data_IF_023304235828
#
_entry.id   IF_023304235828
#
_cell.length_a   1.000
_cell.length_b   1.000
_cell.length_c   1.000
_cell.angle_alpha   90.00
_cell.angle_beta   90.00
_cell.angle_gamma   90.00
#
_symmetry.space_group_name_H-M   'P 1'
#
loop_
_entity.id
_entity.type
_entity.pdbx_description
1 polymer ?
#
# COMPACT_ATOMS: atom_id res chain seq x y z
N UNK A 1 1.85 23.46 -21.01
CA UNK A 1 0.87 22.61 -21.00
C UNK A 1 1.14 20.94 -21.23
N UNK A 2 1.74 20.92 -22.43
CA UNK A 2 2.38 19.30 -22.49
C UNK A 2 3.34 18.76 -22.08
N UNK A 3 4.28 19.28 -21.52
CA UNK A 3 5.09 18.94 -20.46
C UNK A 3 4.72 18.46 -19.05
N UNK A 4 3.61 19.86 -18.45
CA UNK A 4 2.83 19.72 -16.92
C UNK A 4 2.39 18.06 -16.95
N UNK A 5 1.12 17.78 -18.07
CA UNK A 5 0.37 16.42 -18.46
C UNK A 5 1.41 15.65 -19.15
N UNK A 6 2.80 15.25 -19.26
CA UNK A 6 3.95 14.42 -19.13
C UNK A 6 4.15 13.72 -17.79
N UNK A 7 4.75 14.61 -16.62
CA UNK A 7 4.95 14.53 -15.07
C UNK A 7 3.69 14.60 -14.63
N UNK A 8 2.34 14.94 -14.72
CA UNK A 8 1.22 14.25 -13.96
C UNK A 8 0.84 12.58 -14.35
N UNK A 9 1.46 12.31 -15.45
CA UNK A 9 1.30 10.95 -15.96
C UNK A 9 2.30 9.68 -15.17
N UNK A 10 3.91 10.45 -15.61
CA UNK A 10 4.69 9.65 -15.15
C UNK A 10 4.66 9.46 -13.44
N UNK A 11 4.16 10.22 -12.64
CA UNK A 11 3.87 10.18 -11.22
C UNK A 11 2.77 9.21 -10.53
N UNK A 12 1.68 9.12 -11.94
CA UNK A 12 0.42 7.98 -11.60
C UNK A 12 1.40 6.39 -11.99
N UNK A 13 2.23 6.47 -12.79
CA UNK A 13 3.48 5.01 -12.71
C UNK A 13 4.22 4.82 -12.18
N UNK A 14 4.13 3.36 -11.67
CA UNK A 14 5.55 2.61 -11.02
C UNK A 14 6.60 3.34 -12.00
N UNK A 15 7.60 3.96 -11.05
CA UNK A 15 8.82 4.63 -12.13
C UNK A 15 10.52 3.71 -11.48
N UNK A 16 11.32 3.66 -12.32
CA UNK A 16 12.31 2.96 -12.45
C UNK A 16 12.87 2.94 -10.55
N UNK A 17 13.01 1.95 -10.16
CA UNK A 17 13.80 1.73 -8.51
C UNK A 17 12.97 2.57 -7.86
N UNK A 18 11.24 2.94 -7.64
CA UNK A 18 10.63 3.36 -6.62
C UNK A 18 10.67 2.56 -5.69
N UNK A 19 10.93 2.35 -4.30
CA UNK A 19 10.46 2.01 -3.28
C UNK A 19 9.62 1.96 -2.23
N UNK A 20 8.83 3.43 -2.79
CA UNK A 20 7.53 3.67 -1.86
C UNK A 20 6.29 2.96 -2.86
N UNK A 21 5.09 4.00 -2.44
CA UNK A 21 3.63 3.61 -3.02
C UNK A 21 3.82 4.83 -4.30
N UNK A 22 2.95 4.45 -5.34
CA UNK A 22 2.78 5.46 -6.27
C UNK A 22 2.19 6.71 -5.52
N UNK A 23 2.71 8.24 -6.11
CA UNK A 23 1.84 9.22 -5.89
C UNK A 23 -0.11 9.40 -5.95
N UNK A 24 -0.29 9.74 -4.73
CA UNK A 24 -1.59 9.38 -4.30
C UNK A 24 -2.54 10.41 -5.47
N UNK A 25 -3.27 9.57 -6.31
CA UNK A 25 -4.37 10.00 -7.02
C UNK A 25 -6.10 10.48 -6.67
N UNK A 26 -6.16 9.92 -5.47
CA UNK A 26 -7.05 10.23 -4.57
C UNK A 26 -7.08 10.19 -3.05
N UNK A 27 -8.08 11.03 -2.61
CA UNK A 27 -8.11 11.15 -1.04
C UNK A 27 -7.79 10.03 -0.10
N UNK A 28 -8.46 9.00 -0.46
CA UNK A 28 -8.19 7.35 0.57
C UNK A 28 -6.90 7.07 0.40
N UNK A 29 -6.52 7.15 -0.99
CA UNK A 29 -4.98 6.79 -1.52
C UNK A 29 -3.80 7.66 -0.32
N UNK A 30 -4.53 9.12 -0.47
CA UNK A 30 -3.01 9.60 0.58
C UNK A 30 -3.64 9.25 1.86
N UNK A 31 -5.06 9.20 2.22
CA UNK A 31 -4.77 8.08 3.60
C UNK A 31 -3.92 7.15 4.18
N UNK A 32 -4.37 6.26 2.88
CA UNK A 32 -3.15 4.93 2.62
C UNK A 32 -1.94 5.11 2.85
N UNK A 33 -1.25 6.11 2.49
CA UNK A 33 0.08 6.50 2.35
C UNK A 33 0.40 6.78 3.45
N UNK A 34 -0.42 7.57 4.64
CA UNK A 34 -0.49 8.20 6.11
C UNK A 34 -0.23 6.75 6.70
N UNK A 35 -1.35 6.02 6.37
CA UNK A 35 -1.10 4.80 7.43
C UNK A 35 -0.26 3.63 7.06
N UNK A 36 0.04 3.65 5.73
CA UNK A 36 1.25 3.10 5.76
C UNK A 36 2.75 3.20 6.06
N UNK A 37 2.66 4.38 6.00
CA UNK A 37 3.82 5.50 6.79
C UNK A 37 3.92 5.03 8.79
N UNK A 38 3.13 5.30 9.14
CA UNK A 38 2.76 5.14 10.34
C UNK A 38 3.12 3.59 11.04
N UNK A 39 2.69 2.34 10.14
CA UNK A 39 2.84 1.04 10.14
C UNK A 39 4.30 1.05 10.28
N UNK A 40 4.58 1.73 9.27
CA UNK A 40 6.42 1.10 8.70
C UNK A 40 7.46 1.99 9.76
N UNK A 41 6.94 3.09 10.28
CA UNK A 41 7.71 3.48 11.43
C UNK A 41 7.74 2.67 13.09
N UNK A 42 6.07 2.01 13.19
CA UNK A 42 6.53 1.25 14.13
C UNK A 42 6.93 -0.12 14.16
N UNK A 43 7.15 -0.55 12.32
CA UNK A 43 7.76 -2.06 12.80
C UNK A 43 9.36 -1.04 12.46
N UNK A 44 9.61 -0.46 11.90
CA UNK A 44 10.97 -0.54 12.23
C UNK A 44 11.69 0.04 13.26
N UNK A 45 10.72 0.44 14.14
CA UNK A 45 11.32 0.98 15.54
C UNK A 45 11.47 -0.62 16.64
N UNK A 46 10.49 -1.51 15.98
CA UNK A 46 10.07 -2.90 16.65
C UNK A 46 11.80 -3.89 16.26
N UNK A 47 11.83 -3.31 15.00
CA UNK A 47 13.14 -4.21 14.06
C UNK A 47 14.63 -3.52 14.67
N UNK A 48 14.52 -2.05 14.85
CA UNK A 48 15.77 -1.82 15.41
C UNK A 48 16.17 -2.26 17.02
N UNK A 49 14.94 -2.33 17.81
CA UNK A 49 14.75 -2.60 18.99
C UNK A 49 15.53 -3.84 19.38
N UNK A 50 14.54 -5.18 18.53
CA UNK A 50 15.23 -6.35 18.44
C UNK A 50 16.22 -6.72 18.09
N UNK A 51 17.20 -5.96 17.14
CA UNK A 51 18.82 -5.73 16.27
C UNK A 51 19.11 -5.83 17.61
N UNK A 52 18.97 -4.07 18.20
CA UNK A 52 20.07 -4.22 19.27
C UNK A 52 20.04 -5.08 20.45
N UNK A 53 18.95 -5.32 21.24
CA UNK A 53 18.74 -6.68 22.04
C UNK A 53 19.67 -7.56 21.22
N UNK A 54 19.76 -8.00 20.41
CA UNK A 54 20.11 -9.50 19.95
C UNK A 54 21.47 -9.12 19.74
N UNK A 55 22.07 -7.96 19.27
CA UNK A 55 23.39 -7.29 19.29
C UNK A 55 24.28 -7.05 20.61
N UNK A 56 23.62 -6.68 21.57
CA UNK A 56 24.24 -6.86 22.73
C UNK A 56 23.95 -8.03 23.42
N UNK A 57 23.66 -9.08 23.53
CA UNK A 57 23.91 -10.29 23.52
C UNK A 57 24.80 -11.17 23.14
N UNK A 58 25.02 -10.85 22.46
CA UNK A 58 26.01 -11.27 21.06
C UNK A 58 27.36 -10.76 21.94
N UNK A 59 27.66 -9.69 22.04
CA UNK A 59 28.73 -9.08 22.76
C UNK A 59 28.96 -9.21 24.32
N UNK A 60 27.61 -10.17 24.98
CA UNK A 60 28.48 -9.93 26.42
C UNK A 60 29.15 -11.03 26.79
N UNK A 61 29.91 -11.21 27.53
CA UNK A 61 30.74 -11.78 28.25
C UNK A 61 30.26 -12.43 29.84
N UNK A 62 29.03 -12.12 30.16
CA UNK A 62 28.90 -12.09 31.54
C UNK A 62 28.24 -13.42 31.24
N UNK A 63 27.71 -14.72 32.43
CA UNK A 63 26.45 -15.53 31.74
C UNK A 63 26.49 -15.04 33.60
N UNK A 64 25.04 -15.97 33.14
CA UNK A 64 23.92 -16.52 34.37
C UNK A 64 22.75 -17.25 34.50
N UNK A 65 23.24 -18.45 34.67
CA UNK A 65 22.53 -19.75 34.76
C UNK A 65 21.31 -19.69 35.75
N UNK A 66 20.90 -18.78 36.22
CA UNK A 66 20.22 -19.53 37.61
C UNK A 66 18.91 -19.06 37.21
N UNK A 67 18.82 -17.92 35.77
CA UNK A 67 17.37 -17.07 35.59
C UNK A 67 16.66 -17.95 34.78
N UNK A 68 16.05 -18.96 35.67
CA UNK A 68 14.75 -19.89 35.43
C UNK A 68 13.66 -19.87 34.77
N UNK A 69 13.24 -18.42 35.65
CA UNK A 69 11.63 -17.75 35.70
C UNK A 69 11.57 -16.47 35.61
N UNK A 70 10.84 -16.01 35.11
CA UNK A 70 10.64 -14.20 34.82
C UNK A 70 9.32 -13.95 34.37
N UNK A 71 8.62 -14.72 35.31
CA UNK A 71 7.54 -14.47 35.11
C UNK A 71 6.87 -12.34 34.97
N UNK A 72 7.55 -11.56 35.40
CA UNK A 72 7.48 -10.00 35.49
C UNK A 72 8.02 -9.46 34.09
N UNK A 73 9.11 -10.08 33.31
CA UNK A 73 9.52 -9.77 32.26
C UNK A 73 8.27 -10.26 30.99
N UNK A 74 8.00 -11.84 31.62
CA UNK A 74 6.80 -12.28 30.35
C UNK A 74 5.57 -11.26 30.51
N UNK A 75 4.64 -11.13 31.37
CA UNK A 75 4.00 -9.67 31.83
C UNK A 75 4.40 -8.29 30.78
N UNK A 76 5.74 -8.17 30.98
CA UNK A 76 5.91 -7.07 29.69
C UNK A 76 5.65 -7.15 28.39
N UNK A 77 6.58 -8.22 28.14
CA UNK A 77 6.64 -8.21 26.60
C UNK A 77 5.14 -8.76 26.16
N UNK A 78 4.48 -9.40 26.80
CA UNK A 78 3.11 -9.59 26.16
C UNK A 78 2.18 -8.41 26.17
N UNK A 79 2.09 -7.44 27.01
CA UNK A 79 0.92 -6.44 27.27
C UNK A 79 1.57 -5.63 25.81
N UNK A 80 3.18 -4.81 26.18
CA UNK A 80 4.02 -4.19 25.36
C UNK A 80 3.23 -4.26 23.76
N UNK A 81 3.73 -5.45 23.58
CA UNK A 81 3.25 -5.59 21.81
C UNK A 81 1.50 -5.67 21.82
N UNK A 82 0.51 -6.19 22.88
CA UNK A 82 -0.80 -6.10 22.76
C UNK A 82 -1.17 -4.37 22.74
N UNK A 83 -0.44 -3.41 23.32
CA UNK A 83 -0.59 -2.25 23.17
C UNK A 83 0.05 -1.37 21.73
N UNK A 84 0.88 -1.99 21.14
CA UNK A 84 1.15 -1.17 20.25
C UNK A 84 0.25 -1.87 19.24
N UNK A 85 -0.06 -3.16 19.12
CA UNK A 85 -0.93 -3.95 18.06
C UNK A 85 -2.15 -2.57 18.35
N UNK A 86 -2.57 -2.47 19.04
CA UNK A 86 -4.16 -1.61 19.47
C UNK A 86 -3.41 -0.05 18.47
N UNK A 87 -2.85 0.66 18.78
CA UNK A 87 -2.47 1.65 18.07
C UNK A 87 -2.15 1.61 16.34
N UNK A 88 -1.89 0.44 16.02
CA UNK A 88 -2.20 -0.01 14.58
C UNK A 88 -3.63 0.10 14.49
N UNK A 89 -4.37 -0.63 14.55
CA UNK A 89 -5.50 -1.10 14.81
C UNK A 89 -6.85 0.00 14.54
N UNK A 90 -6.41 0.90 15.32
CA UNK A 90 -7.24 2.39 15.47
C UNK A 90 -7.40 2.84 14.15
N UNK A 91 -6.01 3.08 13.59
CA UNK A 91 -6.51 3.98 12.32
C UNK A 91 -6.71 3.00 11.66
N UNK A 92 -6.25 1.99 10.94
CA UNK A 92 -6.87 0.70 10.28
C UNK A 92 -8.33 0.33 10.58
N UNK A 93 -8.69 0.82 11.22
CA UNK A 93 -10.03 0.41 11.03
C UNK A 93 -11.12 1.67 10.49
N UNK A 94 -10.76 3.21 11.30
CA UNK A 94 -11.46 4.21 10.59
C UNK A 94 -11.18 4.13 8.83
N UNK A 95 -10.29 3.73 8.97
CA UNK A 95 -10.04 3.62 7.04
C UNK A 95 -10.33 2.84 6.53
N UNK A 96 -10.62 1.81 6.88
CA UNK A 96 -11.84 0.81 6.36
C UNK A 96 -12.93 0.66 6.16
N UNK A 97 -13.69 1.55 7.42
CA UNK A 97 -14.94 1.97 7.18
C UNK A 97 -15.15 3.69 6.27
N UNK A 98 -14.07 4.20 6.25
CA UNK A 98 -14.27 5.33 5.05
C UNK A 98 -14.27 4.74 4.00
N UNK A 99 -13.58 3.48 3.39
CA UNK A 99 -13.20 3.30 2.48
C UNK A 99 -14.91 2.23 2.02
N UNK A 100 -15.69 1.60 2.70
CA UNK A 100 -16.73 1.50 2.56
C UNK A 100 -17.69 2.12 2.69
N UNK A 101 -17.97 3.79 2.83
CA UNK A 101 -18.80 4.56 2.38
C UNK A 101 -19.29 4.53 0.91
N UNK A 102 -19.76 4.34 0.34
CA UNK A 102 -20.53 4.36 -0.63
C UNK A 102 -20.87 5.94 -0.68
N UNK A 103 -20.60 7.26 -1.59
CA UNK A 103 -21.15 8.05 -1.79
C UNK A 103 -22.15 7.75 -2.64
N UNK A 104 -22.66 8.79 -2.66
CA UNK A 104 -23.74 9.11 -3.96
C UNK A 104 -23.57 9.22 -5.36
N UNK A 105 -23.03 8.45 -6.45
CA UNK A 105 -22.00 8.56 -7.33
C UNK A 105 -22.77 9.54 -8.47
N UNK A 106 -22.09 10.32 -9.58
CA UNK A 106 -22.78 11.13 -10.46
C UNK A 106 -22.73 10.56 -12.00
N UNK A 107 -22.06 9.11 -11.99
CA UNK A 107 -21.68 8.55 -12.85
C UNK A 107 -21.39 6.87 -12.46
N UNK A 108 -22.30 5.75 -13.43
CA UNK A 108 -21.90 4.52 -12.94
C UNK A 108 -21.41 3.90 -14.20
N UNK A 109 -19.92 3.31 -14.34
CA UNK A 109 -19.31 2.68 -15.16
C UNK A 109 -19.11 1.26 -15.37
N UNK A 110 -19.39 0.26 -15.69
CA UNK A 110 -19.45 -0.69 -15.42
C UNK A 110 -18.37 -1.32 -16.30
N UNK A 111 -17.78 -2.04 -16.14
CA UNK A 111 -16.17 -2.70 -16.27
C UNK A 111 -16.27 -4.56 -16.03
N UNK A 112 -16.01 -5.36 -17.09
CA UNK A 112 -16.26 -6.61 -17.31
C UNK A 112 -14.81 -7.05 -17.69
N UNK A 113 -14.52 -7.96 -16.96
CA UNK A 113 -12.96 -8.63 -17.76
C UNK A 113 -13.54 -10.02 -18.07
N UNK A 114 -12.71 -9.88 -19.35
CA UNK A 114 -13.17 -11.25 -20.29
C UNK A 114 -11.19 -11.82 -20.41
N UNK A 115 -11.39 -13.10 -21.26
CA UNK A 115 -9.97 -13.54 -20.84
C UNK A 115 -9.05 -12.56 -21.89
N UNK A 116 -8.03 -12.09 -21.15
CA UNK A 116 -7.11 -11.04 -22.05
C UNK A 116 -7.56 -9.84 -22.15
N UNK A 117 -8.66 -9.34 -21.67
CA UNK A 117 -9.64 -8.03 -22.14
C UNK A 117 -10.45 -7.61 -21.37
N UNK A 118 -10.74 -6.14 -21.61
CA UNK A 118 -11.63 -5.29 -20.35
C UNK A 118 -12.57 -4.84 -21.68
N UNK A 119 -13.97 -5.32 -20.67
CA UNK A 119 -14.81 -4.17 -22.21
C UNK A 119 -15.61 -3.09 -20.80
N UNK A 120 -16.40 -2.07 -21.66
CA UNK A 120 -16.58 -1.02 -20.83
C UNK A 120 -18.05 -0.54 -20.81
N UNK A 121 -18.62 -0.31 -20.15
CA UNK A 121 -20.22 -0.37 -20.37
C UNK A 121 -20.70 1.11 -19.57
N UNK A 122 -21.00 2.61 -20.58
CA UNK A 122 -21.80 3.16 -20.07
C UNK A 122 -22.82 3.38 -20.10
N UNK A 123 -23.61 3.06 -18.73
CA UNK A 123 -25.16 2.94 -19.02
C UNK A 123 -26.22 4.23 -18.96
N UNK A 124 -25.54 5.01 -18.10
CA UNK A 124 -27.27 5.95 -17.23
C UNK A 124 -27.01 7.23 -18.75
N UNK A 125 -26.45 6.93 -20.13
CA UNK A 125 -26.77 8.21 -20.96
C UNK A 125 -26.80 7.51 -22.50
N UNK A 126 -26.22 6.90 -23.11
CA UNK A 126 -25.95 6.55 -24.30
C UNK A 126 -25.46 4.83 -24.70
N UNK A 127 -25.92 3.91 -23.54
CA UNK A 127 -25.37 2.85 -23.62
C UNK A 127 -24.26 2.37 -24.74
N UNK A 128 -23.31 3.37 -24.26
CA UNK A 128 -21.76 3.25 -25.24
C UNK A 128 -20.82 2.19 -24.03
N UNK A 129 -20.88 0.83 -25.42
CA UNK A 129 -20.02 -0.40 -24.85
C UNK A 129 -18.87 -0.42 -26.19
N UNK A 130 -17.62 -0.82 -25.72
CA UNK A 130 -15.83 -0.87 -25.95
C UNK A 130 -15.55 -2.14 -25.63
N UNK A 131 -14.44 -2.30 -26.00
CA UNK A 131 -13.50 -3.05 -25.87
C UNK A 131 -12.20 -2.38 -25.49
N UNK A 132 -11.61 -3.05 -24.48
CA UNK A 132 -9.80 -2.09 -24.65
C UNK A 132 -8.53 -3.49 -24.06
N UNK A 133 -8.22 -3.48 -25.28
CA UNK A 133 -7.10 -4.69 -25.42
C UNK A 133 -5.80 -4.17 -25.53
N UNK A 134 -4.85 -4.64 -24.68
CA UNK A 134 -3.34 -4.49 -25.15
C UNK A 134 -2.54 -4.09 -26.28
N UNK A 135 -2.21 -2.75 -26.43
CA UNK A 135 -1.27 -2.96 -27.85
C UNK A 135 -0.19 -3.73 -28.08
N UNK A 136 -0.23 -4.38 -29.20
CA UNK A 136 1.28 -5.42 -29.53
C UNK A 136 2.11 -4.83 -29.39
N UNK A 137 3.08 -4.94 -29.06
CA UNK A 137 5.07 -4.22 -29.22
C UNK A 137 4.72 -3.54 -30.38
N UNK A 138 4.72 -4.45 -31.47
CA UNK A 138 5.43 -3.91 -32.78
C UNK A 138 3.83 -2.20 -33.25
N UNK A 139 3.46 -2.54 -32.57
CA UNK A 139 2.40 -1.19 -33.24
C UNK A 139 2.28 0.30 -31.76
N UNK A 140 2.82 -0.42 -30.62
CA UNK A 140 3.67 0.72 -29.86
C UNK A 140 4.31 2.08 -30.53
N UNK A 141 3.53 3.12 -30.24
CA UNK A 141 4.55 4.59 -30.12
C UNK A 141 5.55 4.51 -29.40
N UNK A 142 6.58 5.41 -30.02
CA UNK A 142 8.34 5.22 -29.30
C UNK A 142 8.18 6.18 -27.78
N UNK A 143 6.69 6.87 -27.78
CA UNK A 143 6.54 7.17 -26.30
C UNK A 143 5.34 5.86 -25.68
N UNK A 144 5.39 5.23 -25.86
CA UNK A 144 4.18 4.33 -25.20
C UNK A 144 4.82 3.38 -24.30
N UNK A 145 3.84 2.93 -23.55
CA UNK A 145 4.88 1.98 -22.07
C UNK A 145 3.83 0.93 -22.26
N UNK A 146 5.38 -0.03 -22.81
CA UNK A 146 5.29 -1.02 -22.99
C UNK A 146 4.12 -2.36 -21.97
N UNK A 147 3.42 -2.98 -22.57
CA UNK A 147 2.10 -3.73 -21.22
C UNK A 147 1.53 -2.97 -20.72
N UNK A 148 1.35 -1.75 -20.77
CA UNK A 148 0.81 -0.86 -19.93
C UNK A 148 -0.83 0.16 -20.63
N UNK A 149 0.07 0.16 -22.26
CA UNK A 149 -1.03 1.02 -22.47
C UNK A 149 -1.98 0.24 -23.61
N UNK A 150 -3.44 0.85 -23.95
CA UNK A 150 -4.64 -0.18 -24.32
C UNK A 150 -5.71 0.53 -25.43
#
# INVERSE_FOLDING_TARGET
PSYMKILSFVSMMATWANLGLQDSSSPLMEQLNFFHDHTLLILTMITILVGYIMGMLMFNKFTNRYLLHGQTIEIIWTVLPAIILMFIAFPSLRLLYLMDEINTPSITLKSVGHQWYWSYEYSDFLNLEFDSYMIPTNELEMSGFRLLDV
#
